data_IF_798564069399
#
_entry.id   IF_798564069399
#
_cell.length_a   1.000
_cell.length_b   1.000
_cell.length_c   1.000
_cell.angle_alpha   90.00
_cell.angle_beta   90.00
_cell.angle_gamma   90.00
#
_symmetry.space_group_name_H-M   'P 1'
#
loop_
_entity.id
_entity.type
_entity.pdbx_description
1 polymer ?
#
# COMPACT_ATOMS: atom_id res chain seq x y z
N UNK A 1 -19.18 -8.77 54.48
CA UNK A 1 -18.31 -9.99 55.83
C UNK A 1 -18.98 -10.98 54.67
N UNK A 2 -17.96 -12.06 54.01
CA UNK A 2 -16.66 -12.31 54.90
C UNK A 2 -15.24 -12.14 53.40
N UNK A 3 -13.97 -11.78 54.09
CA UNK A 3 -12.92 -12.67 53.15
C UNK A 3 -12.55 -13.67 53.74
N UNK A 4 -12.09 -14.55 52.87
CA UNK A 4 -11.06 -16.30 53.53
C UNK A 4 -9.89 -15.90 53.19
N UNK A 5 -8.96 -15.51 53.18
CA UNK A 5 -7.76 -15.57 53.12
C UNK A 5 -6.70 -17.23 53.49
N UNK A 6 -6.44 -18.39 52.89
CA UNK A 6 -5.64 -19.09 53.77
C UNK A 6 -4.25 -20.02 52.09
N UNK A 7 -3.97 -19.71 51.66
CA UNK A 7 -2.59 -20.48 52.65
C UNK A 7 -1.13 -20.29 52.23
N UNK A 8 -0.27 -19.83 52.51
CA UNK A 8 1.26 -19.99 51.65
C UNK A 8 1.91 -20.79 51.96
N UNK A 9 2.37 -21.68 51.14
CA UNK A 9 3.65 -22.82 51.51
C UNK A 9 4.75 -23.05 50.77
N UNK A 10 6.13 -22.21 51.23
CA UNK A 10 7.40 -22.51 50.70
C UNK A 10 7.94 -23.44 50.79
N UNK A 11 9.00 -24.03 50.19
CA UNK A 11 9.53 -25.57 50.42
C UNK A 11 10.45 -25.46 49.59
N UNK A 12 12.01 -24.94 49.63
CA UNK A 12 13.22 -25.47 48.92
C UNK A 12 14.11 -26.17 49.47
N UNK A 13 14.28 -27.28 48.48
CA UNK A 13 15.69 -28.51 48.66
C UNK A 13 16.61 -28.32 47.92
N UNK A 14 17.60 -28.57 48.64
CA UNK A 14 19.04 -28.59 47.85
C UNK A 14 19.34 -29.93 48.06
N UNK A 15 20.10 -30.70 46.86
CA UNK A 15 20.94 -32.10 46.96
C UNK A 15 21.85 -31.34 46.45
N UNK A 16 23.31 -31.39 46.68
CA UNK A 16 24.48 -31.49 46.83
C UNK A 16 25.37 -32.78 46.97
N UNK A 17 26.12 -33.13 46.46
CA UNK A 17 27.56 -34.12 46.21
C UNK A 17 28.43 -34.23 44.73
N UNK A 18 29.41 -33.85 44.45
CA UNK A 18 31.02 -34.37 45.35
C UNK A 18 31.27 -35.83 45.29
N UNK A 19 32.29 -35.91 44.48
CA UNK A 19 33.29 -36.65 44.95
C UNK A 19 34.92 -36.48 44.19
N UNK A 20 35.50 -36.46 44.34
CA UNK A 20 37.16 -36.08 43.85
C UNK A 20 38.07 -37.56 43.32
N UNK A 21 39.01 -37.37 42.80
CA UNK A 21 40.18 -36.49 42.26
C UNK A 21 41.15 -36.72 41.31
N UNK A 22 41.88 -36.47 41.04
CA UNK A 22 43.28 -35.46 41.30
C UNK A 22 44.01 -34.91 40.13
N UNK A 23 45.35 -34.10 40.26
CA UNK A 23 46.33 -33.87 39.28
C UNK A 23 46.93 -32.37 39.37
N UNK A 24 48.18 -32.25 40.03
CA UNK A 24 48.67 -30.75 39.70
C UNK A 24 49.24 -30.45 38.73
N UNK A 25 49.33 -29.08 38.49
CA UNK A 25 50.68 -28.37 37.72
C UNK A 25 50.07 -26.91 38.22
N UNK A 26 51.42 -26.17 38.30
CA UNK A 26 51.05 -24.75 38.65
C UNK A 26 51.45 -23.98 37.21
N UNK A 27 50.48 -22.42 37.59
CA UNK A 27 51.13 -21.51 37.28
C UNK A 27 49.91 -20.62 36.67
N UNK A 28 50.51 -19.00 37.45
CA UNK A 28 49.93 -17.69 36.59
C UNK A 28 48.39 -17.52 36.74
N UNK A 29 48.69 -16.25 37.82
CA UNK A 29 47.13 -16.03 38.29
C UNK A 29 46.31 -15.06 36.53
N UNK A 30 45.75 -15.56 36.45
CA UNK A 30 44.46 -14.63 35.22
C UNK A 30 43.22 -13.95 35.60
N UNK A 31 43.40 -12.97 35.92
CA UNK A 31 41.96 -12.07 36.59
C UNK A 31 40.69 -12.42 35.81
N UNK A 32 39.58 -12.53 35.93
CA UNK A 32 38.71 -13.13 35.52
C UNK A 32 37.97 -12.00 34.79
N UNK A 33 38.11 -11.88 33.28
CA UNK A 33 37.69 -10.51 32.07
C UNK A 33 36.28 -10.37 32.67
N UNK A 34 35.62 -9.86 33.07
CA UNK A 34 34.08 -9.50 33.64
C UNK A 34 33.74 -9.53 31.71
N UNK A 35 33.05 -10.29 31.20
CA UNK A 35 31.89 -10.44 30.57
C UNK A 35 31.36 -9.28 30.21
N UNK A 36 31.71 -8.29 29.88
CA UNK A 36 30.92 -6.60 29.66
C UNK A 36 29.07 -7.32 28.88
N UNK A 37 28.27 -7.51 29.96
CA UNK A 37 26.73 -7.75 29.65
C UNK A 37 26.21 -6.26 29.89
N UNK A 38 26.27 -5.82 28.82
CA UNK A 38 25.94 -3.98 28.35
C UNK A 38 25.98 -4.00 26.58
N UNK A 39 24.58 -3.68 25.86
CA UNK A 39 23.90 -3.47 26.46
C UNK A 39 22.27 -3.89 25.75
N UNK A 40 21.15 -4.22 25.56
CA UNK A 40 19.95 -4.75 25.19
C UNK A 40 19.34 -3.10 24.99
N UNK A 41 19.44 -1.61 25.70
CA UNK A 41 18.48 -0.32 25.79
C UNK A 41 19.33 0.07 24.21
N UNK A 42 20.53 0.48 24.22
CA UNK A 42 20.61 1.33 23.38
C UNK A 42 20.42 0.91 21.72
N UNK A 43 20.13 -0.56 21.63
CA UNK A 43 19.68 -0.93 20.35
C UNK A 43 18.33 -0.86 20.27
N UNK A 44 17.15 -0.97 21.05
CA UNK A 44 15.80 -0.92 21.28
C UNK A 44 15.83 0.74 21.05
N UNK A 45 16.01 1.67 22.04
CA UNK A 45 16.06 3.10 21.18
C UNK A 45 16.56 3.67 20.43
N UNK A 46 17.77 3.26 20.07
CA UNK A 46 17.74 3.51 18.08
C UNK A 46 16.84 2.77 17.31
N UNK A 47 16.14 2.07 17.51
CA UNK A 47 15.70 1.51 15.92
C UNK A 47 14.25 2.28 16.55
N UNK A 48 13.64 2.74 17.78
CA UNK A 48 12.10 3.54 17.90
C UNK A 48 12.53 4.86 17.31
N UNK A 49 14.07 5.27 17.91
CA UNK A 49 14.38 6.58 17.19
C UNK A 49 14.40 6.71 15.45
N UNK A 50 15.17 5.28 15.07
CA UNK A 50 14.88 5.08 13.41
C UNK A 50 13.79 5.30 12.76
N UNK A 51 12.81 4.24 13.75
CA UNK A 51 11.21 4.36 13.35
C UNK A 51 10.51 5.94 13.38
N UNK A 52 11.04 6.40 14.67
CA UNK A 52 9.97 8.03 14.93
C UNK A 52 11.09 8.92 13.73
N UNK A 53 11.86 8.81 12.97
CA UNK A 53 11.90 10.00 12.37
C UNK A 53 11.80 9.19 10.76
N UNK A 54 11.94 8.62 9.88
CA UNK A 54 11.12 7.79 9.20
C UNK A 54 9.79 7.98 8.99
N UNK A 55 8.81 7.85 10.28
CA UNK A 55 7.54 8.48 10.16
C UNK A 55 7.36 10.07 10.21
N UNK A 56 8.29 10.67 10.97
CA UNK A 56 8.23 12.28 10.87
C UNK A 56 8.39 12.84 9.79
N UNK A 57 9.03 11.84 8.74
CA UNK A 57 8.60 12.24 7.14
C UNK A 57 7.53 11.81 6.60
N UNK A 58 7.38 10.23 6.43
CA UNK A 58 6.74 9.62 5.93
C UNK A 58 4.73 9.98 6.28
N UNK A 59 4.21 10.16 7.77
CA UNK A 59 3.21 10.35 8.09
C UNK A 59 3.20 11.69 7.89
N UNK A 60 3.83 12.55 7.87
CA UNK A 60 3.62 14.16 7.88
C UNK A 60 2.29 14.68 6.57
N UNK A 61 1.78 15.47 7.10
CA UNK A 61 0.51 16.39 6.19
C UNK A 61 1.60 16.83 4.79
N UNK A 62 0.67 16.46 3.77
CA UNK A 62 1.19 16.38 2.47
C UNK A 62 0.55 17.75 1.69
N UNK A 63 1.33 18.56 0.61
CA UNK A 63 1.20 19.22 -0.29
C UNK A 63 0.77 18.14 -1.56
N UNK A 64 -0.40 19.12 -2.18
CA UNK A 64 -0.77 18.45 -3.77
C UNK A 64 0.41 17.80 -4.35
N UNK A 65 0.51 16.67 -4.52
CA UNK A 65 1.54 15.97 -5.40
C UNK A 65 2.97 15.74 -4.73
N UNK A 66 2.19 15.62 -3.47
CA UNK A 66 3.36 15.37 -2.84
C UNK A 66 3.65 13.46 -2.19
N UNK A 67 4.77 12.96 -2.83
CA UNK A 67 5.12 11.69 -2.77
C UNK A 67 6.27 11.43 -1.46
N UNK A 68 6.24 10.35 -0.28
CA UNK A 68 7.09 9.48 0.28
C UNK A 68 7.09 8.38 0.11
N UNK A 69 7.98 7.54 0.31
CA UNK A 69 8.01 5.99 0.34
C UNK A 69 9.12 5.65 1.58
N UNK A 70 8.38 5.04 2.28
CA UNK A 70 9.27 4.37 3.36
C UNK A 70 10.00 2.65 3.33
N UNK A 71 10.99 2.90 3.58
CA UNK A 71 11.64 1.52 3.31
C UNK A 71 11.40 0.87 5.19
N UNK A 72 10.86 -0.35 5.61
CA UNK A 72 10.87 -1.21 6.63
C UNK A 72 11.42 -2.61 6.36
N UNK A 73 12.82 -2.70 7.02
CA UNK A 73 13.87 -3.66 6.81
C UNK A 73 13.10 -4.73 7.78
N UNK A 74 12.23 -4.79 8.64
CA UNK A 74 12.07 -5.70 9.56
C UNK A 74 11.21 -6.64 8.72
N UNK A 75 10.59 -6.44 7.56
CA UNK A 75 9.78 -7.24 6.57
C UNK A 75 10.19 -7.17 5.43
N UNK A 76 10.81 -6.16 5.06
CA UNK A 76 11.81 -5.62 3.54
C UNK A 76 10.93 -5.27 2.49
N UNK A 77 10.40 -4.63 2.59
CA UNK A 77 9.04 -3.66 2.53
C UNK A 77 8.96 -2.19 2.31
N UNK A 78 8.37 -1.91 1.29
CA UNK A 78 8.18 -0.60 0.98
C UNK A 78 6.83 0.36 1.23
N UNK A 79 6.37 1.03 2.01
CA UNK A 79 5.22 2.14 2.45
C UNK A 79 5.17 2.86 1.38
N UNK A 80 4.18 3.33 0.68
CA UNK A 80 4.28 4.57 -0.32
C UNK A 80 2.87 5.24 0.50
N UNK A 81 3.13 6.94 0.23
CA UNK A 81 1.98 7.62 0.89
C UNK A 81 2.43 8.66 0.00
N UNK A 82 0.99 9.39 -0.42
CA UNK A 82 0.85 10.51 -1.33
C UNK A 82 -0.30 11.37 -1.21
N UNK A 83 -0.41 12.23 -1.65
CA UNK A 83 -1.42 13.19 -1.97
C UNK A 83 -1.56 14.01 -3.21
N UNK A 84 -2.59 13.30 -3.60
CA UNK A 84 -3.25 13.83 -5.02
C UNK A 84 -2.93 14.93 -5.80
N UNK A 85 -2.06 15.89 -7.06
CA UNK A 85 -3.30 16.39 -7.15
C UNK A 85 -4.40 16.67 -8.27
N UNK A 86 -5.44 17.20 -7.13
CA UNK A 86 -7.19 17.74 -7.63
C UNK A 86 -7.09 18.52 -8.24
N UNK A 87 -7.92 18.82 -9.49
CA UNK A 87 -8.85 19.69 -10.04
C UNK A 87 -9.92 19.24 -10.33
N UNK A 88 -10.70 20.50 -9.82
CA UNK A 88 -12.23 20.89 -9.69
C UNK A 88 -12.95 21.35 -10.79
N UNK A 89 -11.81 21.76 -11.73
CA UNK A 89 -12.17 22.12 -13.30
C UNK A 89 -11.18 21.12 -14.05
N UNK A 90 -12.44 20.66 -15.46
CA UNK A 90 -11.60 20.05 -16.29
C UNK A 90 -10.97 19.96 -17.32
N UNK A 91 -10.65 21.37 -17.69
CA UNK A 91 -9.59 21.99 -18.38
C UNK A 91 -8.52 21.75 -18.05
N UNK A 92 -8.35 22.22 -16.45
CA UNK A 92 -7.29 22.21 -16.06
C UNK A 92 -6.89 20.93 -15.24
N UNK A 93 -7.86 20.15 -15.27
CA UNK A 93 -7.46 18.47 -15.21
C UNK A 93 -7.04 17.93 -16.52
N UNK A 94 -7.28 18.61 -17.54
CA UNK A 94 -7.16 17.83 -18.96
C UNK A 94 -5.18 18.31 -18.81
N UNK A 95 -5.36 19.67 -18.81
CA UNK A 95 -3.91 20.54 -18.75
C UNK A 95 -2.95 19.81 -17.31
N UNK A 96 -3.24 18.94 -16.71
CA UNK A 96 -2.78 18.52 -15.40
C UNK A 96 -1.92 17.40 -15.99
N UNK A 97 -3.06 15.94 -16.72
CA UNK A 97 -2.91 15.02 -17.25
C UNK A 97 -1.70 15.18 -18.36
N UNK A 98 -1.35 16.05 -19.17
CA UNK A 98 -0.36 15.95 -19.99
C UNK A 98 0.41 16.57 -19.46
N UNK A 99 0.80 17.74 -18.37
CA UNK A 99 1.91 18.29 -17.50
C UNK A 99 2.54 16.89 -16.73
N UNK A 100 2.11 16.11 -16.38
CA UNK A 100 2.50 15.39 -15.58
C UNK A 100 2.47 13.65 -16.70
N UNK A 101 1.98 13.55 -17.73
CA UNK A 101 2.21 11.96 -18.23
C UNK A 101 1.59 11.43 -17.95
N UNK A 102 0.21 11.57 -17.42
CA UNK A 102 -0.68 10.35 -16.55
C UNK A 102 -1.13 9.57 -17.73
N UNK A 103 -1.67 8.77 -17.52
CA UNK A 103 -2.62 7.89 -18.02
C UNK A 103 -3.99 8.71 -18.73
N UNK A 104 -4.33 8.45 -20.29
CA UNK A 104 -5.23 9.42 -20.67
C UNK A 104 -6.65 9.04 -20.60
N UNK A 105 -6.90 9.55 -19.32
CA UNK A 105 -8.67 9.38 -18.94
C UNK A 105 -9.18 10.74 -19.32
N UNK A 106 -10.04 10.78 -20.00
CA UNK A 106 -11.31 11.38 -20.60
C UNK A 106 -12.72 11.07 -19.72
N UNK A 107 -13.56 11.90 -19.52
CA UNK A 107 -14.80 11.50 -19.34
C UNK A 107 -15.61 10.52 -20.20
N UNK A 108 -16.41 9.54 -19.42
CA UNK A 108 -16.81 8.50 -20.76
C UNK A 108 -17.84 9.56 -21.26
N UNK A 109 -18.72 8.53 -22.00
CA UNK A 109 -19.71 9.64 -23.19
C UNK A 109 -20.85 9.33 -22.35
N UNK A 110 -21.22 7.99 -21.52
CA UNK A 110 -22.34 7.42 -20.78
C UNK A 110 -22.29 7.75 -19.21
N UNK A 111 -23.34 8.64 -18.63
CA UNK A 111 -22.96 8.36 -17.10
C UNK A 111 -25.00 8.28 -16.38
N UNK A 112 -25.37 7.52 -15.25
CA UNK A 112 -26.56 7.76 -14.96
C UNK A 112 -27.03 8.77 -14.72
N UNK A 113 -28.20 9.30 -14.46
CA UNK A 113 -29.03 10.42 -14.73
C UNK A 113 -27.89 10.99 -12.98
N UNK A 114 -28.01 12.28 -12.97
CA UNK A 114 -27.64 13.12 -12.06
C UNK A 114 -26.34 13.00 -11.38
N UNK A 115 -25.25 12.07 -12.37
CA UNK A 115 -23.84 12.28 -11.72
C UNK A 115 -22.95 13.36 -12.80
N UNK A 116 -22.75 14.27 -11.94
CA UNK A 116 -21.87 15.27 -12.67
C UNK A 116 -20.34 15.30 -12.19
N UNK A 117 -19.43 15.94 -13.15
CA UNK A 117 -18.17 15.99 -12.68
C UNK A 117 -17.73 16.85 -11.37
N UNK A 118 -16.83 16.10 -10.63
CA UNK A 118 -16.45 16.93 -9.26
C UNK A 118 -15.32 17.29 -9.34
N UNK A 119 -14.57 16.40 -9.87
CA UNK A 119 -13.09 16.63 -9.99
C UNK A 119 -12.22 15.73 -10.40
N UNK A 120 -11.05 15.89 -10.86
CA UNK A 120 -10.04 15.16 -11.56
C UNK A 120 -8.63 14.91 -10.51
N UNK A 121 -8.14 14.53 -10.42
CA UNK A 121 -6.95 13.47 -10.06
C UNK A 121 -5.89 13.48 -10.72
N UNK A 122 -4.29 13.23 -10.28
CA UNK A 122 -2.87 13.22 -10.79
C UNK A 122 -2.56 12.28 -9.92
N UNK A 123 -2.26 11.19 -10.18
CA UNK A 123 -2.21 10.02 -8.78
C UNK A 123 -1.00 10.02 -9.00
N UNK A 124 0.40 10.43 -8.08
CA UNK A 124 2.23 10.06 -7.74
C UNK A 124 2.18 8.82 -8.12
N UNK A 125 3.42 8.10 -8.82
CA UNK A 125 3.20 6.96 -8.97
C UNK A 125 3.95 6.19 -7.76
N UNK A 126 2.57 5.20 -7.44
CA UNK A 126 2.57 4.00 -6.28
C UNK A 126 3.09 2.20 -7.11
N UNK A 127 3.29 1.80 -6.44
CA UNK A 127 4.05 0.29 -7.73
C UNK A 127 3.27 -0.73 -6.66
N UNK A 128 3.20 -1.92 -7.32
CA UNK A 128 2.76 -3.41 -6.37
C UNK A 128 3.65 -3.80 -6.25
N UNK A 129 3.81 -4.39 -4.80
CA UNK A 129 5.23 -4.68 -3.89
C UNK A 129 5.72 -6.05 -4.93
N UNK A 130 4.80 -6.85 -6.10
CA UNK A 130 5.46 -7.74 -6.99
C UNK A 130 6.00 -7.28 -8.43
N UNK A 131 6.12 -5.61 -8.40
CA UNK A 131 6.29 -4.78 -9.42
C UNK A 131 7.85 -4.94 -9.66
N UNK A 132 7.96 -4.84 -11.06
CA UNK A 132 9.52 -4.55 -11.04
C UNK A 132 10.20 -3.15 -10.25
N UNK A 133 9.46 -2.32 -10.85
CA UNK A 133 9.62 -0.61 -10.20
C UNK A 133 9.65 -1.08 -9.08
N UNK A 134 8.66 -1.25 -8.41
CA UNK A 134 9.18 -1.84 -6.56
C UNK A 134 10.09 -2.59 -6.23
N UNK A 135 10.47 -3.05 -7.23
CA UNK A 135 11.98 -4.42 -6.17
C UNK A 135 12.81 -3.39 -6.53
N UNK A 136 13.26 -2.28 -7.68
CA UNK A 136 14.29 -1.68 -7.66
C UNK A 136 14.52 -0.15 -7.09
N UNK A 137 13.15 -0.17 -6.67
CA UNK A 137 13.21 1.14 -5.41
C UNK A 137 13.37 0.60 -4.02
N UNK A 138 12.83 -0.90 -4.36
CA UNK A 138 13.28 -1.59 -2.88
C UNK A 138 15.12 -1.75 -2.63
N UNK A 139 15.59 -1.93 -3.49
CA UNK A 139 17.17 -2.44 -3.64
C UNK A 139 17.33 -0.86 -3.76
N UNK A 140 17.25 0.51 -4.05
CA UNK A 140 17.61 1.58 -4.22
C UNK A 140 17.33 1.87 -2.69
N UNK A 141 16.29 2.05 -1.70
CA UNK A 141 15.90 2.78 -0.41
C UNK A 141 16.90 1.85 0.29
N UNK A 142 17.07 0.61 -0.05
CA UNK A 142 17.89 -0.34 1.34
C UNK A 142 19.31 -0.13 1.36
N UNK A 143 20.13 0.62 0.25
CA UNK A 143 21.26 0.80 -0.31
C UNK A 143 21.24 2.13 0.27
N UNK A 144 20.42 2.88 0.24
CA UNK A 144 20.77 4.84 0.90
C UNK A 144 20.25 4.62 2.12
N UNK A 145 19.54 3.79 3.18
CA UNK A 145 19.85 3.39 4.39
C UNK A 145 20.32 2.78 5.14
N UNK A 146 21.36 2.37 4.65
CA UNK A 146 22.80 2.22 5.15
C UNK A 146 23.07 1.59 6.11
N UNK A 147 22.13 0.50 6.31
CA UNK A 147 22.10 -0.78 7.13
C UNK A 147 21.17 0.03 8.19
N UNK A 148 20.35 1.27 8.49
CA UNK A 148 19.20 1.53 9.19
C UNK A 148 18.03 0.84 9.23
N UNK A 149 17.09 0.43 9.50
CA UNK A 149 16.02 -0.59 9.84
C UNK A 149 14.68 0.26 9.34
N UNK A 150 14.67 1.45 9.71
CA UNK A 150 13.66 2.46 9.03
C UNK A 150 14.56 3.45 7.98
N UNK A 151 14.05 3.74 7.14
CA UNK A 151 14.52 5.08 6.27
C UNK A 151 13.35 5.27 5.65
N UNK A 152 13.09 6.78 5.31
CA UNK A 152 12.07 7.29 4.43
C UNK A 152 12.47 8.66 3.88
N UNK A 153 12.05 8.89 2.56
CA UNK A 153 12.55 10.42 1.43
C UNK A 153 11.71 10.59 0.82
N UNK A 154 11.24 11.97 0.36
CA UNK A 154 10.24 12.57 -0.53
C UNK A 154 10.77 11.83 -1.26
N UNK A 155 10.16 11.80 -2.47
CA UNK A 155 10.34 10.94 -3.80
C UNK A 155 9.86 12.42 -5.01
N UNK A 156 10.75 12.67 -5.52
CA UNK A 156 10.38 13.44 -6.62
C UNK A 156 10.08 12.84 -7.86
N UNK A 157 8.91 13.40 -8.87
CA UNK A 157 8.12 12.64 -9.93
C UNK A 157 8.11 13.84 -11.33
N UNK A 158 7.86 13.33 -12.18
CA UNK A 158 7.47 14.23 -12.96
C UNK A 158 6.52 13.40 -14.34
N UNK A 159 6.35 11.90 -13.80
CA UNK A 159 5.44 11.13 -14.41
C UNK A 159 4.69 10.60 -13.30
N UNK A 160 2.81 10.58 -13.61
CA UNK A 160 2.02 10.08 -13.03
C UNK A 160 2.01 8.19 -13.06
N UNK A 161 1.49 8.21 -11.63
CA UNK A 161 1.10 6.83 -11.95
C UNK A 161 -0.17 5.94 -12.39
N UNK A 162 -0.99 7.38 -12.12
CA UNK A 162 -2.41 7.07 -12.37
C UNK A 162 -3.09 8.20 -12.46
N UNK A 163 -4.21 7.85 -13.07
CA UNK A 163 -5.14 9.47 -13.18
C UNK A 163 -6.96 8.94 -12.62
N UNK A 164 -7.52 9.89 -12.48
CA UNK A 164 -8.79 9.43 -11.74
C UNK A 164 -10.07 10.74 -12.31
N UNK A 165 -11.10 10.51 -12.38
CA UNK A 165 -12.24 11.36 -12.71
C UNK A 165 -13.24 10.75 -11.32
N UNK A 166 -14.10 12.01 -10.44
CA UNK A 166 -15.00 11.75 -9.62
C UNK A 166 -16.27 12.47 -9.88
N UNK A 167 -16.92 11.63 -10.39
CA UNK A 167 -18.27 11.72 -10.72
C UNK A 167 -19.48 12.09 -9.53
N UNK A 168 -20.39 12.38 -9.32
CA UNK A 168 -21.09 12.73 -7.64
C UNK A 168 -22.78 13.15 -8.41
N UNK A 169 -23.66 12.62 -7.27
CA UNK A 169 -25.04 12.50 -7.15
C UNK A 169 -25.13 12.30 -5.86
N UNK A 170 -25.65 13.75 -5.05
CA UNK A 170 -25.70 13.90 -3.68
C UNK A 170 -24.67 13.33 -2.81
N UNK A 171 -25.01 12.05 -1.91
CA UNK A 171 -23.71 11.18 -1.02
C UNK A 171 -23.52 10.45 -1.70
N UNK A 172 -23.44 10.17 -3.02
CA UNK A 172 -23.32 8.85 -3.42
C UNK A 172 -22.48 9.46 -4.61
N UNK A 173 -20.89 8.37 -5.08
CA UNK A 173 -20.16 8.69 -6.12
C UNK A 173 -19.72 7.33 -7.05
N UNK A 174 -19.53 7.90 -8.34
CA UNK A 174 -18.55 7.46 -8.90
C UNK A 174 -17.04 7.91 -9.52
N UNK A 175 -16.24 6.99 -8.99
CA UNK A 175 -14.80 7.08 -9.39
C UNK A 175 -14.52 5.90 -10.20
N UNK A 176 -13.62 6.87 -11.45
CA UNK A 176 -13.29 6.19 -12.53
C UNK A 176 -11.89 6.50 -12.74
N UNK A 177 -11.20 5.24 -12.94
CA UNK A 177 -9.48 5.82 -12.67
C UNK A 177 -8.83 5.09 -13.89
N UNK A 178 -7.42 5.23 -14.34
CA UNK A 178 -6.72 4.22 -14.73
C UNK A 178 -5.36 4.47 -14.25
N UNK A 179 -4.34 3.80 -14.21
CA UNK A 179 -3.57 3.40 -13.58
C UNK A 179 -2.68 2.74 -14.53
N UNK A 180 -1.18 2.77 -14.29
CA UNK A 180 -0.02 1.98 -15.34
C UNK A 180 0.26 0.73 -14.58
N UNK A 181 -0.05 -0.25 -15.48
CA UNK A 181 0.60 -1.68 -15.26
C UNK A 181 1.83 -2.03 -15.44
N UNK A 182 2.28 -2.52 -14.42
CA UNK A 182 3.92 -2.58 -14.78
C UNK A 182 3.97 -4.33 -14.62
N UNK A 183 4.74 -4.75 -15.23
CA UNK A 183 4.97 -6.28 -15.72
C UNK A 183 5.54 -6.61 -13.81
N UNK A 184 4.74 -8.04 -13.57
CA UNK A 184 4.69 -8.72 -12.22
C UNK A 184 5.80 -9.51 -12.29
N UNK A 185 7.41 -9.78 -11.09
CA UNK A 185 8.39 -10.81 -11.33
C UNK A 185 7.80 -11.79 -10.74
N UNK A 186 6.40 -12.55 -10.75
CA UNK A 186 5.77 -13.88 -10.52
C UNK A 186 4.64 -13.22 -11.03
N UNK A 187 3.82 -14.74 -11.35
CA UNK A 187 2.59 -14.60 -11.41
C UNK A 187 1.87 -14.47 -10.33
N UNK A 188 0.50 -14.28 -10.33
CA UNK A 188 -0.54 -13.59 -9.43
C UNK A 188 -1.27 -13.86 -9.99
N UNK A 189 -2.18 -14.79 -9.25
CA UNK A 189 -3.55 -14.53 -9.10
C UNK A 189 -4.73 -14.24 -7.83
N UNK A 190 -5.51 -13.18 -8.20
CA UNK A 190 -6.14 -12.42 -7.07
C UNK A 190 -7.23 -13.46 -6.60
N UNK A 191 -7.59 -13.68 -5.68
CA UNK A 191 -8.61 -14.27 -4.68
C UNK A 191 -9.42 -13.70 -4.16
N UNK A 192 -11.21 -13.70 -4.04
CA UNK A 192 -11.52 -12.81 -3.14
C UNK A 192 -11.04 -12.93 -1.71
N UNK A 193 -11.45 -11.40 -0.87
CA UNK A 193 -11.67 -11.69 0.34
C UNK A 193 -12.39 -12.13 1.30
N UNK A 194 -12.44 -12.35 2.29
CA UNK A 194 -13.45 -12.75 3.04
C UNK A 194 -14.93 -11.72 3.04
N UNK A 195 -15.72 -11.93 2.15
CA UNK A 195 -16.95 -11.60 2.22
C UNK A 195 -16.89 -10.99 0.67
N UNK A 196 -15.87 -10.97 0.12
CA UNK A 196 -15.90 -9.93 -0.95
C UNK A 196 -16.19 -11.35 -2.22
N UNK A 197 -16.81 -10.81 -3.11
CA UNK A 197 -17.35 -11.94 -4.28
C UNK A 197 -16.73 -11.31 -5.73
N UNK A 198 -16.36 -11.83 -6.94
CA UNK A 198 -15.94 -11.78 -8.12
C UNK A 198 -16.98 -12.32 -9.03
N UNK A 199 -17.56 -11.59 -10.15
CA UNK A 199 -17.99 -11.95 -11.11
C UNK A 199 -17.07 -11.89 -12.45
N UNK A 200 -16.63 -12.85 -13.45
CA UNK A 200 -16.32 -12.16 -14.32
C UNK A 200 -17.49 -12.15 -15.28
N UNK A 201 -16.97 -10.96 -16.33
CA UNK A 201 -17.24 -10.42 -17.25
C UNK A 201 -16.73 -10.18 -18.48
N UNK A 202 -17.60 -9.95 -19.68
CA UNK A 202 -17.38 -9.71 -20.97
C UNK A 202 -17.88 -8.52 -21.37
N UNK A 203 -17.03 -7.29 -21.35
CA UNK A 203 -17.33 -6.03 -22.53
C UNK A 203 -17.28 -5.83 -23.29
N UNK A 204 -17.66 -5.70 -24.64
CA UNK A 204 -17.55 -5.47 -25.54
C UNK A 204 -16.09 -6.47 -26.43
N UNK A 205 -16.09 -7.53 -25.87
CA UNK A 205 -14.68 -8.69 -26.10
C UNK A 205 -13.93 -8.47 -24.75
N UNK A 206 -13.45 -7.79 -24.21
CA UNK A 206 -12.73 -7.12 -23.39
C UNK A 206 -13.08 -8.00 -21.70
N UNK A 207 -12.42 -8.72 -21.60
CA UNK A 207 -11.91 -9.51 -19.80
C UNK A 207 -12.42 -8.48 -18.87
N UNK A 208 -13.38 -8.21 -18.13
CA UNK A 208 -13.68 -7.59 -17.01
C UNK A 208 -14.25 -8.70 -15.52
N UNK A 209 -13.53 -7.84 -14.14
CA UNK A 209 -13.59 -8.65 -12.93
C UNK A 209 -14.71 -7.84 -12.50
N UNK A 210 -15.52 -7.56 -11.76
CA UNK A 210 -16.39 -7.14 -10.92
C UNK A 210 -16.22 -7.57 -9.79
N UNK A 211 -16.40 -7.29 -8.71
CA UNK A 211 -15.99 -7.76 -7.26
C UNK A 211 -16.93 -6.42 -6.54
N UNK A 212 -17.77 -7.07 -5.44
CA UNK A 212 -18.22 -6.41 -4.43
C UNK A 212 -17.83 -7.12 -3.07
N UNK A 213 -18.36 -6.05 -2.01
CA UNK A 213 -18.60 -6.25 -0.66
C UNK A 213 -17.60 -6.34 -0.28
N UNK A 214 -16.33 -6.18 -0.47
CA UNK A 214 -15.09 -5.77 -0.16
C UNK A 214 -14.73 -4.85 1.17
N UNK A 215 -13.88 -4.66 1.95
CA UNK A 215 -14.05 -3.79 3.34
C UNK A 215 -13.31 -2.57 3.12
N UNK A 216 -13.13 -2.20 1.67
CA UNK A 216 -12.70 -0.73 1.20
C UNK A 216 -13.50 0.15 1.18
N UNK A 217 -13.25 1.23 1.13
CA UNK A 217 -14.69 2.31 1.16
C UNK A 217 -14.86 2.60 -0.29
N UNK A 218 -14.31 2.09 -1.37
CA UNK A 218 -14.88 1.69 -2.63
C UNK A 218 -15.19 0.10 -2.76
N UNK A 219 -16.34 -0.47 -2.18
CA UNK A 219 -16.60 -1.90 -1.95
C UNK A 219 -17.01 -2.39 -3.50
N UNK A 220 -17.57 -2.07 -4.38
CA UNK A 220 -18.23 -2.16 -5.80
C UNK A 220 -17.24 -2.01 -6.56
N UNK A 221 -16.68 -2.67 -7.35
CA UNK A 221 -15.72 -1.93 -8.73
C UNK A 221 -16.07 -3.05 -9.75
N UNK A 222 -15.19 -2.45 -10.87
CA UNK A 222 -15.38 -3.08 -11.95
C UNK A 222 -13.92 -2.54 -12.84
N UNK A 223 -13.20 -3.85 -12.98
CA UNK A 223 -11.65 -3.51 -13.41
C UNK A 223 -11.84 -4.29 -14.59
N UNK A 224 -11.00 -3.73 -15.31
CA UNK A 224 -10.41 -4.15 -16.25
C UNK A 224 -9.09 -3.91 -16.85
N UNK A 225 -8.41 -4.47 -18.16
CA UNK A 225 -7.09 -4.34 -18.88
C UNK A 225 -6.88 -3.65 -20.02
N UNK A 226 -6.19 -3.02 -20.81
CA UNK A 226 -5.82 -1.91 -21.51
C UNK A 226 -4.30 -2.88 -22.21
N UNK A 227 -3.83 -4.14 -22.54
CA UNK A 227 -2.69 -4.31 -21.95
C UNK A 227 -1.54 -3.76 -23.46
N UNK A 228 -2.58 -3.04 -24.40
CA UNK A 228 -1.77 -2.54 -25.65
C UNK A 228 -1.50 -0.94 -25.39
N UNK A 229 -2.56 -0.64 -24.24
CA UNK A 229 -1.35 0.63 -23.65
C UNK A 229 -0.60 0.80 -22.25
N UNK A 230 -0.82 -0.46 -21.76
CA UNK A 230 -0.37 -0.70 -20.42
C UNK A 230 -0.76 -0.24 -19.15
N UNK A 231 -2.50 -0.43 -19.30
CA UNK A 231 -3.40 0.39 -18.25
C UNK A 231 -4.40 -0.96 -17.21
N UNK A 232 -4.79 -0.49 -16.41
CA UNK A 232 -5.73 -0.74 -15.70
C UNK A 232 -6.77 0.13 -15.28
N UNK A 233 -8.02 -0.08 -15.72
CA UNK A 233 -9.11 0.82 -15.80
C UNK A 233 -10.25 0.32 -14.64
N UNK A 234 -10.48 1.38 -13.41
CA UNK A 234 -11.16 0.86 -12.78
C UNK A 234 -12.42 1.55 -12.35
N UNK A 235 -13.65 1.21 -12.87
CA UNK A 235 -14.78 1.78 -12.60
C UNK A 235 -15.02 1.66 -10.49
N UNK A 236 -15.39 2.44 -9.63
CA UNK A 236 -15.83 2.08 -8.03
C UNK A 236 -16.12 2.99 -7.74
N UNK A 237 -17.25 2.35 -6.97
CA UNK A 237 -18.56 2.90 -6.00
C UNK A 237 -18.53 2.53 -4.48
N UNK A 238 -18.98 2.90 -3.95
CA UNK A 238 -19.36 2.66 -2.35
C UNK A 238 -20.45 1.59 -2.14
N UNK A 239 -20.46 0.89 -1.10
CA UNK A 239 -21.11 -0.21 -0.49
C UNK A 239 -22.57 0.10 -0.71
N UNK A 240 -22.99 1.01 -0.35
CA UNK A 240 -24.37 1.57 -0.16
C UNK A 240 -24.75 2.35 -1.65
N UNK A 241 -23.68 2.82 -2.53
CA UNK A 241 -24.15 3.31 -3.81
C UNK A 241 -25.67 2.33 -4.43
N UNK A 242 -27.10 3.50 -4.88
CA UNK A 242 -27.34 2.85 -5.11
C UNK A 242 -27.39 1.99 -7.00
N UNK A 243 -26.14 1.98 -7.47
CA UNK A 243 -26.07 1.76 -8.81
C UNK A 243 -25.58 0.24 -9.22
N UNK A 244 -26.35 -0.08 -10.31
CA UNK A 244 -26.66 -1.68 -10.47
C UNK A 244 -25.49 -2.16 -11.07
N UNK A 245 -25.22 -3.22 -11.31
CA UNK A 245 -23.69 -4.03 -12.03
C UNK A 245 -23.93 -3.61 -13.24
N UNK A 246 -25.13 -3.93 -13.89
CA UNK A 246 -25.34 -2.58 -15.88
C UNK A 246 -25.29 -1.78 -15.74
N UNK A 247 -25.50 -0.71 -14.86
CA UNK A 247 -24.90 0.89 -14.58
C UNK A 247 -23.73 0.46 -14.82
N UNK A 248 -22.66 0.10 -13.72
CA UNK A 248 -21.49 0.16 -14.27
C UNK A 248 -21.04 -0.83 -15.32
N UNK A 249 -21.24 -1.68 -15.90
CA UNK A 249 -21.11 -2.08 -17.22
C UNK A 249 -21.45 -0.75 -18.87
N UNK A 250 -22.21 -0.18 -18.69
CA UNK A 250 -22.57 0.36 -19.80
C UNK A 250 -21.39 1.75 -19.65
N UNK A 251 -21.31 2.38 -18.54
CA UNK A 251 -20.37 3.25 -18.08
C UNK A 251 -19.03 2.77 -18.96
N UNK A 252 -18.06 1.66 -18.65
CA UNK A 252 -17.22 0.69 -19.03
C UNK A 252 -17.40 0.41 -21.05
N UNK A 253 -18.45 0.26 -21.28
CA UNK A 253 -18.93 0.25 -22.78
C UNK A 253 -18.54 1.46 -22.95
N UNK A 254 -18.91 2.31 -22.62
CA UNK A 254 -18.59 4.14 -23.39
C UNK A 254 -17.37 4.61 -23.18
N UNK A 255 -16.37 3.40 -22.31
CA UNK A 255 -14.88 4.25 -22.18
C UNK A 255 -13.93 2.79 -23.23
N UNK A 256 -14.56 2.07 -23.42
CA UNK A 256 -14.12 0.68 -24.31
C UNK A 256 -14.85 1.22 -25.66
N UNK A 257 -15.54 2.14 -26.28
CA UNK A 257 -15.77 1.52 -27.26
C UNK A 257 -15.29 3.09 -28.02
N UNK A 258 -15.45 4.30 -27.04
CA UNK A 258 -14.90 5.64 -27.40
C UNK A 258 -12.91 5.43 -27.68
N UNK A 259 -12.52 4.34 -27.28
CA UNK A 259 -11.10 3.83 -27.98
C UNK A 259 -11.42 3.39 -29.29
N UNK A 260 -12.09 3.12 -30.07
CA UNK A 260 -12.36 2.13 -31.06
C UNK A 260 -12.42 2.75 -31.99
N UNK A 261 -12.95 4.35 -31.91
CA UNK A 261 -13.28 5.80 -32.96
C UNK A 261 -11.78 6.70 -33.07
N UNK A 262 -10.64 6.17 -32.77
CA UNK A 262 -9.56 7.35 -33.20
C UNK A 262 -8.68 6.17 -32.90
N UNK A 263 -8.65 6.20 -34.77
CA UNK A 263 -7.34 5.90 -35.49
C UNK A 263 -5.93 6.69 -35.37
#
# INVERSE_FOLDING_TARGET
MNLTKKTIIVAASFLLALSSASGYTAGAAAAPQKASKAQPASSKERLEQQKKEALAIHSKAKKPGELTVMYDGTDNTLSFSFYSITSTDYDDYSKLVSKYKAPALKQPEWLPEGYAFQSGDIVPPYYDSYSEPYQDMLKELKAEAKGKKYYAKKVKWSEAGGAALLFSRDSDIIRISAKKIYPFVTEITRVPGKGEKFERLSIEGVDALYATNSNALYSTKLTWEDPEKGLEYEISTYKTSPLTKEALVSIAESIISSKSQNP
#
